data_IF_717565206091
#
_entry.id   IF_717565206091
#
_cell.length_a   1.000
_cell.length_b   1.000
_cell.length_c   1.000
_cell.angle_alpha   90.00
_cell.angle_beta   90.00
_cell.angle_gamma   90.00
#
_symmetry.space_group_name_H-M   'P 1'
#
loop_
_entity.id
_entity.type
_entity.pdbx_description
1 polymer ?
#
# COMPACT_ATOMS: atom_id res chain seq x y z
N UNK A 1 -3.49 -42.71 26.69
CA UNK A 1 -3.65 -42.25 24.92
C UNK A 1 -2.46 -41.67 24.63
N UNK A 2 -1.93 -42.11 23.74
CA UNK A 2 -0.53 -41.77 22.98
C UNK A 2 -0.41 -40.69 21.49
N UNK A 3 -0.38 -39.95 21.64
CA UNK A 3 -0.45 -39.05 21.14
C UNK A 3 1.04 -39.08 19.88
N UNK A 4 1.07 -39.42 18.99
CA UNK A 4 1.78 -39.69 18.04
C UNK A 4 2.64 -38.20 17.50
N UNK A 5 3.28 -37.49 17.41
CA UNK A 5 3.69 -36.80 16.78
C UNK A 5 4.32 -37.34 15.39
N UNK A 6 3.64 -36.65 14.59
CA UNK A 6 4.49 -37.42 13.19
C UNK A 6 5.52 -36.04 12.79
N UNK A 7 6.74 -36.30 12.92
CA UNK A 7 7.70 -35.16 12.08
C UNK A 7 7.44 -35.26 10.65
N UNK A 8 6.85 -34.30 10.27
CA UNK A 8 7.13 -33.64 8.87
C UNK A 8 8.45 -33.50 8.33
N UNK A 9 9.67 -34.25 8.13
CA UNK A 9 10.21 -33.82 7.21
C UNK A 9 10.34 -33.62 5.91
N UNK A 10 10.12 -32.42 5.84
CA UNK A 10 9.67 -31.82 4.40
C UNK A 10 11.62 -31.65 3.61
N UNK A 11 11.52 -33.01 2.17
CA UNK A 11 12.75 -32.66 1.87
C UNK A 11 12.67 -31.27 0.97
N UNK A 12 13.32 -29.97 1.51
CA UNK A 12 13.47 -29.09 0.59
C UNK A 12 14.16 -29.02 -0.68
N UNK A 13 13.73 -29.57 -1.78
CA UNK A 13 14.54 -28.35 -3.12
C UNK A 13 14.62 -27.22 -2.83
N UNK A 14 15.49 -27.00 -2.90
CA UNK A 14 16.08 -25.14 -2.67
C UNK A 14 15.27 -24.24 -3.62
N UNK A 15 13.87 -24.14 -3.02
CA UNK A 15 13.27 -23.23 -4.10
C UNK A 15 13.21 -22.13 -3.38
N UNK A 16 13.76 -20.97 -3.88
CA UNK A 16 13.48 -19.64 -2.87
C UNK A 16 11.56 -19.55 -2.69
N UNK A 17 11.86 -18.87 -1.43
CA UNK A 17 10.14 -18.89 -1.36
C UNK A 17 10.27 -17.18 -0.83
N UNK A 18 10.92 -16.45 -0.93
CA UNK A 18 11.12 -15.15 -0.46
C UNK A 18 10.91 -14.21 -1.96
N UNK A 19 10.56 -12.88 -1.19
CA UNK A 19 10.34 -11.70 -2.45
C UNK A 19 10.60 -10.27 -1.88
N UNK A 20 11.21 -9.44 -2.70
CA UNK A 20 11.20 -7.83 -2.19
C UNK A 20 10.43 -7.40 -3.50
N UNK A 21 9.62 -6.54 -2.58
CA UNK A 21 8.63 -5.24 -3.99
C UNK A 21 9.33 -3.78 -3.62
N UNK A 22 9.17 -3.46 -4.21
CA UNK A 22 9.14 -2.47 -4.23
C UNK A 22 8.33 -1.36 -5.28
N UNK A 23 7.99 -0.08 -4.42
CA UNK A 23 6.90 0.59 -5.17
C UNK A 23 7.02 2.18 -5.19
N UNK A 24 6.53 2.90 -6.95
CA UNK A 24 6.14 4.57 -6.57
C UNK A 24 5.07 4.17 -6.51
N UNK A 25 4.11 5.67 -6.12
CA UNK A 25 2.88 5.83 -6.23
C UNK A 25 2.78 7.85 -6.32
N UNK A 26 1.79 8.18 -7.11
CA UNK A 26 1.27 9.60 -6.75
C UNK A 26 0.20 9.20 -6.18
N UNK A 27 -0.49 9.98 -5.39
CA UNK A 27 -1.81 10.32 -4.66
C UNK A 27 -2.79 11.53 -5.09
N UNK A 28 -4.19 11.10 -4.92
CA UNK A 28 -5.09 12.17 -5.19
C UNK A 28 -5.93 11.88 -3.87
N UNK A 29 -6.14 13.18 -2.77
CA UNK A 29 -6.77 13.27 -1.40
C UNK A 29 -8.33 13.61 -1.94
N UNK A 30 -9.23 13.34 -1.52
CA UNK A 30 -10.42 14.32 -1.46
C UNK A 30 -10.49 15.40 -1.16
N UNK A 31 -11.33 16.70 -2.41
CA UNK A 31 -11.43 18.05 -2.31
C UNK A 31 -12.12 18.33 -0.87
N UNK A 32 -11.60 19.06 0.24
CA UNK A 32 -11.70 19.59 1.20
C UNK A 32 -12.95 21.12 0.79
N UNK A 33 -11.97 21.99 -0.35
CA UNK A 33 -12.38 23.29 -0.88
C UNK A 33 -13.59 22.81 -1.56
N UNK A 34 -14.43 21.77 -2.01
CA UNK A 34 -15.26 21.74 -2.69
C UNK A 34 -16.41 22.42 -2.31
N UNK A 35 -17.09 23.06 -3.28
CA UNK A 35 -17.88 24.19 -3.17
C UNK A 35 -17.86 25.36 -1.95
N UNK A 36 -16.50 25.43 -1.54
CA UNK A 36 -16.06 26.84 -0.75
C UNK A 36 -15.98 28.08 -2.41
N UNK A 37 -17.11 29.50 -1.80
CA UNK A 37 -16.45 30.17 -2.75
C UNK A 37 -15.16 30.64 -3.12
N UNK A 38 -14.71 30.59 -4.42
CA UNK A 38 -13.20 31.38 -4.56
C UNK A 38 -13.17 32.63 -4.49
N UNK A 39 -12.02 33.47 -4.72
CA UNK A 39 -12.06 35.01 -4.56
C UNK A 39 -13.03 35.98 -5.45
N UNK A 40 -13.34 35.18 -6.85
CA UNK A 40 -14.30 35.70 -7.62
C UNK A 40 -16.16 35.10 -7.93
N UNK A 41 -16.51 35.83 -7.40
CA UNK A 41 -18.39 35.64 -7.41
C UNK A 41 -18.55 34.32 -8.64
N UNK A 42 -19.08 33.33 -8.81
CA UNK A 42 -19.83 32.50 -9.74
C UNK A 42 -18.65 30.82 -10.09
N UNK A 43 -17.54 31.32 -9.52
CA UNK A 43 -16.17 30.44 -9.37
C UNK A 43 -16.60 29.40 -8.08
N UNK A 44 -16.99 27.93 -8.17
CA UNK A 44 -16.99 27.09 -7.19
C UNK A 44 -16.66 25.59 -7.86
N UNK A 45 -15.20 25.33 -6.42
CA UNK A 45 -14.21 24.38 -7.19
C UNK A 45 -15.65 22.69 -7.15
N UNK A 46 -15.45 22.28 -8.14
CA UNK A 46 -16.64 21.33 -8.20
C UNK A 46 -16.03 19.90 -8.06
N UNK A 47 -14.39 19.78 -8.32
CA UNK A 47 -13.65 18.63 -8.33
C UNK A 47 -13.82 17.64 -7.42
N UNK A 48 -13.64 16.31 -7.25
CA UNK A 48 -13.83 15.56 -6.45
C UNK A 48 -12.59 15.22 -5.91
N UNK A 49 -11.54 15.12 -6.18
CA UNK A 49 -10.15 14.73 -6.08
C UNK A 49 -9.21 15.58 -6.52
N UNK A 50 -8.01 16.13 -5.74
CA UNK A 50 -7.12 16.75 -5.99
C UNK A 50 -5.34 15.92 -5.82
N UNK A 51 -4.32 16.40 -6.56
CA UNK A 51 -3.58 15.98 -6.52
C UNK A 51 -3.27 16.22 -4.89
N UNK A 52 -2.24 15.38 -4.24
CA UNK A 52 -2.20 14.90 -2.80
C UNK A 52 -1.01 14.52 -2.21
N UNK A 53 0.41 14.12 -3.28
CA UNK A 53 1.80 14.14 -3.46
C UNK A 53 1.78 12.68 -3.92
N UNK A 54 3.22 11.96 -3.31
CA UNK A 54 4.07 10.70 -3.93
C UNK A 54 4.04 10.42 -2.60
N UNK A 55 4.57 8.74 -3.05
CA UNK A 55 4.67 7.79 -1.92
C UNK A 55 5.85 7.01 -2.91
N UNK A 56 6.45 6.21 -1.73
CA UNK A 56 7.42 5.04 -2.47
C UNK A 56 7.14 4.30 -1.06
N UNK A 57 7.36 2.69 -1.59
CA UNK A 57 7.51 1.55 -0.46
C UNK A 57 8.49 0.79 -0.85
N UNK A 58 8.49 -0.04 0.32
CA UNK A 58 9.47 -1.15 0.00
C UNK A 58 9.11 -2.60 0.93
N UNK A 59 8.95 -3.41 -0.02
CA UNK A 59 8.11 -4.87 1.38
C UNK A 59 9.13 -5.75 1.09
N UNK A 60 9.22 -6.21 2.05
CA UNK A 60 10.16 -8.04 2.17
C UNK A 60 9.63 -9.21 3.10
N UNK A 61 9.31 -10.14 2.29
CA UNK A 61 8.04 -11.41 2.59
C UNK A 61 8.60 -12.88 2.07
N UNK A 62 7.60 -13.62 2.61
CA UNK A 62 7.28 -15.01 1.31
C UNK A 62 6.67 -14.95 0.81
N UNK A 63 6.69 -16.01 0.01
CA UNK A 63 5.56 -16.04 -1.54
C UNK A 63 5.36 -17.79 -1.40
N UNK A 64 4.11 -18.27 -1.87
CA UNK A 64 3.67 -19.81 -2.17
C UNK A 64 3.38 -19.58 -3.99
N UNK A 65 4.48 -20.34 -4.94
CA UNK A 65 4.07 -19.73 -6.10
C UNK A 65 4.04 -18.73 -6.97
N UNK A 66 4.48 -17.72 -6.72
CA UNK A 66 4.16 -16.24 -6.56
C UNK A 66 3.12 -16.09 -6.68
N UNK A 67 1.89 -16.59 -6.22
CA UNK A 67 0.79 -16.03 -5.94
C UNK A 67 0.34 -15.63 -4.73
N UNK A 68 0.37 -16.43 -3.83
CA UNK A 68 0.10 -15.89 -2.56
C UNK A 68 1.40 -15.78 -1.89
N UNK A 69 1.41 -14.28 -1.47
CA UNK A 69 2.61 -13.29 -0.33
C UNK A 69 1.91 -12.66 0.73
N UNK A 70 2.92 -12.93 1.67
CA UNK A 70 2.94 -12.52 3.26
C UNK A 70 4.07 -11.92 3.71
N UNK A 71 4.10 -10.30 3.79
CA UNK A 71 5.45 -9.75 4.16
C UNK A 71 5.01 -8.61 5.12
N UNK A 72 6.47 -7.98 5.67
CA UNK A 72 6.32 -6.92 6.03
C UNK A 72 6.73 -5.35 4.97
N UNK A 73 5.81 -4.61 4.79
CA UNK A 73 5.67 -3.42 3.96
C UNK A 73 6.42 -2.11 5.01
N UNK A 74 7.30 -1.44 4.54
CA UNK A 74 7.28 0.34 5.04
C UNK A 74 7.61 1.07 4.24
N UNK A 75 7.67 2.61 4.10
CA UNK A 75 7.62 3.26 3.35
C UNK A 75 8.02 5.09 3.75
N UNK A 76 7.58 5.83 2.60
CA UNK A 76 7.57 7.28 2.90
C UNK A 76 6.08 7.68 1.82
N UNK A 77 5.42 8.33 2.84
CA UNK A 77 4.44 8.94 1.69
C UNK A 77 4.17 10.43 1.83
N UNK A 78 4.48 11.47 1.11
CA UNK A 78 4.48 12.62 1.05
C UNK A 78 2.88 13.08 0.72
N UNK A 79 2.35 13.99 1.73
CA UNK A 79 1.06 14.34 1.71
C UNK A 79 1.03 16.34 1.43
N UNK A 80 0.72 16.01 0.52
CA UNK A 80 1.02 17.80 0.12
C UNK A 80 -0.59 18.96 1.23
N UNK A 81 -1.86 17.89 0.95
CA UNK A 81 -2.99 18.64 1.10
C UNK A 81 -2.98 19.15 3.04
N UNK A 82 -2.54 18.01 3.84
CA UNK A 82 -2.31 17.68 4.75
C UNK A 82 -0.88 18.44 5.20
N UNK A 83 0.12 18.54 4.56
CA UNK A 83 1.23 19.36 4.87
C UNK A 83 1.97 18.67 5.68
N UNK A 84 2.08 17.10 5.72
CA UNK A 84 3.07 16.45 6.28
C UNK A 84 3.37 15.18 5.41
N UNK A 85 4.98 14.59 6.21
CA UNK A 85 5.44 12.70 5.24
C UNK A 85 4.73 11.78 6.69
N UNK A 86 4.89 10.91 6.21
CA UNK A 86 4.40 9.58 6.72
C UNK A 86 4.89 8.85 6.35
N UNK A 87 5.33 7.81 7.49
CA UNK A 87 6.20 6.37 7.20
C UNK A 87 5.02 5.48 8.06
N UNK A 88 4.53 4.44 6.89
CA UNK A 88 3.80 3.39 7.17
C UNK A 88 4.69 2.01 7.52
N UNK A 89 4.31 1.33 9.13
CA UNK A 89 5.19 0.10 8.78
C UNK A 89 3.99 -0.90 8.96
N UNK A 90 3.78 -1.91 8.15
CA UNK A 90 2.56 -2.94 8.07
C UNK A 90 2.98 -4.16 7.24
N UNK A 91 2.06 -5.14 7.74
CA UNK A 91 1.96 -6.86 7.64
C UNK A 91 0.65 -6.40 6.02
N UNK A 92 1.57 -7.15 4.58
CA UNK A 92 1.20 -6.57 3.85
C UNK A 92 1.00 -8.48 3.26
N UNK A 93 -0.19 -8.91 2.96
CA UNK A 93 -1.24 -9.94 2.29
C UNK A 93 -1.51 -10.07 0.80
N UNK A 94 -1.00 -10.48 -0.39
CA UNK A 94 -1.00 -10.63 -1.38
C UNK A 94 -1.85 -11.53 -2.13
N UNK A 95 -2.61 -11.72 -3.31
CA UNK A 95 -2.97 -12.47 -4.37
C UNK A 95 -2.54 -12.22 -5.58
N UNK A 96 -2.22 -12.93 -6.30
CA UNK A 96 -1.42 -12.68 -7.40
C UNK A 96 -1.69 -14.29 -8.68
N UNK A 97 -2.90 -13.98 -9.03
CA UNK A 97 -3.94 -15.33 -10.07
C UNK A 97 -3.33 -14.52 -10.96
N UNK A 98 -2.53 -15.95 -12.17
CA UNK A 98 -2.28 -15.75 -13.02
C UNK A 98 -3.59 -15.14 -13.56
N UNK A 99 -4.11 -15.09 -15.24
CA UNK A 99 -5.20 -14.81 -15.95
C UNK A 99 -4.54 -15.03 -17.56
N UNK A 100 -3.31 -14.91 -17.75
CA UNK A 100 -2.80 -15.23 -18.86
C UNK A 100 -1.85 -15.96 -19.25
N UNK A 101 -0.69 -15.87 -20.45
CA UNK A 101 0.72 -16.43 -20.03
C UNK A 101 1.45 -15.94 -19.68
N UNK A 102 1.46 -13.97 -19.67
CA UNK A 102 2.39 -13.28 -19.19
C UNK A 102 1.59 -12.32 -18.16
N UNK A 103 -0.05 -12.40 -17.88
CA UNK A 103 -0.74 -11.35 -17.31
C UNK A 103 -1.14 -11.86 -16.10
N UNK A 104 -0.91 -11.02 -14.95
CA UNK A 104 -1.38 -11.59 -13.64
C UNK A 104 -2.44 -10.61 -12.78
N UNK A 105 -2.91 -10.79 -12.35
CA UNK A 105 -3.95 -10.15 -11.76
C UNK A 105 -3.99 -9.59 -10.06
N UNK A 106 -3.57 -8.73 -8.99
CA UNK A 106 -2.65 -8.42 -8.10
C UNK A 106 -4.47 -8.08 -7.23
N UNK A 107 -4.49 -8.77 -5.66
CA UNK A 107 -5.30 -7.91 -5.08
C UNK A 107 -4.39 -7.75 -3.38
N UNK A 108 -3.84 -6.92 -2.57
CA UNK A 108 -3.38 -6.86 -1.94
C UNK A 108 -4.02 -5.77 -0.31
N UNK A 109 -4.04 -6.50 0.46
CA UNK A 109 -4.44 -5.69 1.67
C UNK A 109 -3.42 -5.67 2.72
N UNK A 110 -3.15 -4.57 3.39
CA UNK A 110 -2.37 -4.19 4.28
C UNK A 110 -3.07 -3.62 5.22
N UNK A 111 -2.43 -4.02 6.97
CA UNK A 111 -2.99 -3.53 8.11
C UNK A 111 -1.12 -3.18 9.05
N UNK A 112 -1.18 -2.09 9.96
CA UNK A 112 0.19 -1.60 10.56
C UNK A 112 -0.31 -0.53 11.43
N UNK A 113 1.00 0.00 11.24
CA UNK A 113 0.91 1.60 11.92
C UNK A 113 1.15 2.56 10.94
N UNK A 114 1.04 3.93 11.28
CA UNK A 114 1.31 4.36 10.38
C UNK A 114 2.00 6.17 11.30
N UNK A 115 3.34 6.73 10.83
CA UNK A 115 3.81 7.61 12.03
C UNK A 115 4.03 8.91 11.24
N UNK A 116 3.74 10.14 11.54
CA UNK A 116 3.85 11.51 10.97
C UNK A 116 5.37 12.04 11.41
N UNK A 117 6.01 12.25 10.21
CA UNK A 117 7.42 12.80 10.41
C UNK A 117 7.75 14.33 11.35
N UNK A 118 8.18 14.77 11.97
CA UNK A 118 8.40 15.98 11.96
C UNK A 118 7.72 16.45 12.95
N UNK A 119 6.44 15.67 13.54
CA UNK A 119 4.84 16.13 14.24
C UNK A 119 4.79 15.67 15.41
N UNK A 120 5.89 15.35 15.99
CA UNK A 120 6.38 15.37 17.53
C UNK A 120 5.73 13.36 17.60
N UNK A 121 4.94 13.05 18.37
CA UNK A 121 4.42 11.83 19.06
C UNK A 121 3.06 11.25 18.09
N UNK A 122 2.68 11.51 16.89
CA UNK A 122 1.71 11.67 16.12
C UNK A 122 1.84 10.30 15.11
N UNK A 123 1.32 8.96 15.44
CA UNK A 123 0.87 7.74 14.87
C UNK A 123 -0.57 7.61 15.22
N UNK A 124 -1.08 6.18 14.12
CA UNK A 124 -1.95 5.87 14.27
C UNK A 124 -1.55 4.61 13.03
N UNK A 125 -3.23 4.31 13.23
CA UNK A 125 -3.41 2.65 12.19
C UNK A 125 -3.46 3.39 11.01
N UNK A 126 -2.60 2.04 10.03
CA UNK A 126 -2.02 2.26 8.71
C UNK A 126 -2.94 1.15 8.16
N UNK A 127 -3.90 1.06 7.15
CA UNK A 127 -4.64 0.14 6.45
C UNK A 127 -4.51 0.61 4.98
N UNK A 128 -4.83 -0.35 4.11
CA UNK A 128 -4.57 -0.15 2.65
C UNK A 128 -5.34 -1.10 1.78
N UNK A 129 -5.71 -1.03 0.69
CA UNK A 129 -6.15 -1.86 -0.31
C UNK A 129 -5.55 -1.61 -1.56
N UNK A 130 -4.91 -2.62 -2.39
CA UNK A 130 -4.45 -2.40 -3.83
C UNK A 130 -5.33 -3.22 -4.57
N UNK A 131 -5.34 -2.85 -6.21
CA UNK A 131 -5.46 -3.85 -6.71
C UNK A 131 -4.75 -3.30 -8.22
N UNK A 132 -3.85 -4.25 -8.84
CA UNK A 132 -3.00 -4.13 -9.82
C UNK A 132 -3.55 -4.90 -10.84
N UNK A 133 -2.63 -5.16 -12.05
CA UNK A 133 -2.54 -5.61 -13.48
C UNK A 133 -0.88 -5.30 -13.79
N UNK A 134 -0.63 -6.76 -14.45
CA UNK A 134 0.75 -6.43 -14.96
C UNK A 134 1.64 -7.95 -15.34
N UNK A 135 2.66 -8.04 -15.05
CA UNK A 135 3.41 -9.59 -15.17
C UNK A 135 4.10 -9.68 -14.14
N UNK A 136 4.57 -10.61 -13.49
CA UNK A 136 5.13 -11.29 -12.64
C UNK A 136 6.53 -10.84 -11.97
N UNK A 137 6.88 -9.48 -12.54
CA UNK A 137 7.60 -8.56 -12.35
C UNK A 137 7.64 -6.87 -12.26
N UNK A 138 6.49 -6.76 -12.79
CA UNK A 138 6.31 -4.94 -12.90
C UNK A 138 4.43 -5.43 -12.84
N UNK A 139 3.98 -4.57 -12.34
CA UNK A 139 2.58 -4.24 -11.71
C UNK A 139 2.45 -2.92 -12.21
N UNK A 140 1.11 -2.16 -12.53
CA UNK A 140 0.86 -1.05 -12.30
C UNK A 140 -0.73 -1.17 -11.67
N UNK A 141 -0.93 -0.62 -10.94
CA UNK A 141 -2.14 -0.31 -9.78
C UNK A 141 -2.67 0.94 -9.18
N UNK A 142 -3.62 0.70 -8.90
CA UNK A 142 -4.76 1.53 -7.83
C UNK A 142 -4.53 0.93 -6.27
N UNK A 143 -4.19 1.98 -5.55
CA UNK A 143 -4.51 1.49 -3.98
C UNK A 143 -5.28 2.44 -3.07
N UNK A 144 -5.93 2.40 -2.52
CA UNK A 144 -6.60 3.22 -1.18
C UNK A 144 -5.68 2.98 -0.30
N UNK A 145 -5.49 4.33 0.99
CA UNK A 145 -4.58 4.00 1.91
C UNK A 145 -5.12 5.00 3.02
N UNK A 146 -5.30 4.81 3.83
CA UNK A 146 -5.73 5.44 5.14
C UNK A 146 -4.75 5.36 6.48
N UNK A 147 -4.81 6.68 6.87
CA UNK A 147 -3.83 6.81 8.16
C UNK A 147 -5.03 7.20 9.01
N UNK A 148 -5.20 6.48 9.98
CA UNK A 148 -5.64 7.22 11.32
C UNK A 148 -4.93 7.88 12.35
N UNK A 149 -4.44 8.82 11.82
CA UNK A 149 -3.77 10.05 12.73
C UNK A 149 -4.53 11.27 12.86
N UNK A 150 -4.68 12.10 13.77
CA UNK A 150 -5.59 12.78 14.02
C UNK A 150 -4.69 14.24 14.19
N UNK A 151 -5.18 15.13 12.88
CA UNK A 151 -3.97 16.51 12.29
C UNK A 151 -5.67 17.41 12.03
N UNK A 152 -5.03 18.44 12.72
CA UNK A 152 -5.92 19.51 12.49
C UNK A 152 -7.77 19.60 12.19
N UNK A 153 -8.19 18.50 13.44
CA UNK A 153 -9.39 17.80 13.58
C UNK A 153 -10.22 17.27 12.88
N UNK A 154 -9.19 16.96 11.33
CA UNK A 154 -9.44 15.30 10.77
C UNK A 154 -9.10 14.30 11.84
N UNK A 155 -9.75 13.14 11.77
CA UNK A 155 -9.80 11.74 12.13
C UNK A 155 -8.99 10.84 11.78
N UNK A 156 -9.07 10.79 10.50
CA UNK A 156 -8.08 10.36 9.29
C UNK A 156 -7.87 10.96 8.03
N UNK A 157 -6.80 10.42 7.69
CA UNK A 157 -5.89 10.73 6.24
C UNK A 157 -5.85 9.81 5.14
N UNK A 158 -7.09 9.93 4.29
CA UNK A 158 -7.65 8.95 2.82
C UNK A 158 -6.88 9.22 1.82
N UNK A 159 -6.43 8.51 1.01
CA UNK A 159 -5.73 8.43 -0.18
C UNK A 159 -6.16 7.82 -1.28
N UNK A 160 -6.06 8.24 -2.65
CA UNK A 160 -6.18 7.02 -3.33
C UNK A 160 -5.06 7.00 -4.41
N UNK A 161 -4.38 6.12 -4.73
CA UNK A 161 -2.45 5.99 -4.73
C UNK A 161 -2.79 5.14 -6.31
N UNK A 162 -2.03 5.95 -7.48
CA UNK A 162 -1.87 5.20 -8.86
C UNK A 162 -0.70 5.42 -8.88
N UNK A 163 0.08 4.16 -9.24
CA UNK A 163 1.38 3.61 -9.19
C UNK A 163 2.00 2.57 -9.72
N UNK A 164 3.20 2.22 -9.89
CA UNK A 164 3.85 0.91 -10.52
C UNK A 164 4.81 0.53 -9.24
N UNK A 165 4.72 -1.20 -9.50
CA UNK A 165 5.11 -1.98 -8.56
C UNK A 165 6.02 -2.77 -9.15
N UNK A 166 7.62 -3.02 -8.43
CA UNK A 166 8.44 -3.52 -9.08
C UNK A 166 8.52 -4.65 -8.00
N UNK A 167 8.57 -6.67 -8.89
CA UNK A 167 8.65 -7.39 -7.45
C UNK A 167 9.72 -8.45 -8.18
N UNK A 168 10.57 -9.10 -7.28
CA UNK A 168 11.45 -9.80 -7.60
C UNK A 168 11.15 -11.21 -6.29
N UNK A 169 11.08 -12.25 -7.05
CA UNK A 169 10.80 -13.62 -6.55
C UNK A 169 11.97 -14.57 -6.32
N UNK A 170 13.13 -13.87 -6.77
CA UNK A 170 14.46 -15.02 -7.14
C UNK A 170 15.49 -14.57 -6.49
N UNK A 171 15.60 -13.88 -5.05
CA UNK A 171 16.36 -13.63 -3.55
C UNK A 171 16.69 -14.71 -3.39
#
# INVERSE_FOLDING_TARGET
>A
MMILLASLSVNAQNKKFTYLQFDISASLAGNNERYESEDYPDQKNKDWFVPDGLGSKIGYGIHYKKWITLGIHSGIDWKWEDKFVAVPVYLNFGLSPKVGENTIITAQAGYGKGFALGRGNLNGEYRKFRIGIGSDDFIIFIETAQYDIILNNQKSINSINLGISVVNFDL
#
